data_IF_751649145573
#
_entry.id   IF_751649145573
#
_cell.length_a   1.000
_cell.length_b   1.000
_cell.length_c   1.000
_cell.angle_alpha   90.00
_cell.angle_beta   90.00
_cell.angle_gamma   90.00
#
_symmetry.space_group_name_H-M   'P 1'
#
loop_
_entity.id
_entity.type
_entity.pdbx_description
1 polymer ?
#
# COMPACT_ATOMS: atom_id res chain seq x y z
N UNK A 1 -20.34 -13.13 -2.23
CA UNK A 1 -19.10 -13.26 -1.49
C UNK A 1 -18.19 -13.11 -2.71
N UNK A 2 -17.35 -12.42 -3.11
CA UNK A 2 -16.53 -12.50 -3.95
C UNK A 2 -15.57 -13.38 -3.96
N UNK A 3 -15.11 -14.45 -4.82
CA UNK A 3 -14.33 -15.63 -4.74
C UNK A 3 -13.40 -14.92 -5.47
N UNK A 4 -12.25 -14.32 -4.93
CA UNK A 4 -11.38 -14.38 -5.20
C UNK A 4 -10.42 -15.34 -4.92
N UNK A 5 -9.78 -15.88 -6.30
CA UNK A 5 -8.91 -17.02 -6.76
C UNK A 5 -7.55 -16.62 -7.17
N UNK A 6 -6.89 -15.41 -7.09
CA UNK A 6 -5.19 -15.14 -6.99
C UNK A 6 -5.32 -13.35 -6.61
N UNK A 7 -4.02 -13.44 -6.39
CA UNK A 7 -4.02 -11.98 -5.77
C UNK A 7 -2.70 -11.66 -5.96
N UNK A 8 -2.52 -10.28 -6.33
CA UNK A 8 -1.00 -9.71 -7.10
C UNK A 8 -0.45 -8.77 -6.02
N UNK A 9 0.99 -8.65 -6.19
CA UNK A 9 1.63 -7.48 -5.18
C UNK A 9 2.41 -7.15 -6.54
N UNK A 10 3.13 -5.90 -6.35
CA UNK A 10 4.23 -5.44 -7.26
C UNK A 10 5.10 -5.34 -6.46
N UNK A 11 6.34 -5.99 -6.17
CA UNK A 11 6.99 -6.00 -5.43
C UNK A 11 8.71 -5.09 -6.23
N UNK A 12 9.43 -4.00 -5.52
CA UNK A 12 10.91 -3.76 -5.98
C UNK A 12 11.52 -5.20 -6.09
N UNK A 13 12.52 -5.59 -6.92
CA UNK A 13 13.02 -6.64 -7.23
C UNK A 13 14.17 -6.75 -5.91
N UNK A 14 14.60 -5.31 -5.43
CA UNK A 14 15.36 -5.51 -4.66
C UNK A 14 15.08 -6.19 -3.41
N UNK A 15 13.89 -5.74 -2.71
CA UNK A 15 12.97 -6.08 -1.80
C UNK A 15 12.78 -7.69 -1.28
N UNK A 16 12.74 -8.51 -3.14
CA UNK A 16 12.39 -9.90 -2.80
C UNK A 16 13.20 -11.02 -1.65
N UNK A 17 14.38 -10.33 -1.08
CA UNK A 17 15.46 -11.15 -0.29
C UNK A 17 14.98 -11.11 0.66
N UNK A 18 14.55 -9.57 1.29
CA UNK A 18 13.55 -8.97 2.74
C UNK A 18 12.19 -10.00 2.89
N UNK A 19 11.92 -9.97 1.92
CA UNK A 19 10.19 -10.64 1.67
C UNK A 19 10.22 -12.13 1.78
N UNK A 20 11.25 -13.18 1.30
CA UNK A 20 11.63 -14.45 1.73
C UNK A 20 11.54 -14.77 3.17
N UNK A 21 12.59 -13.59 3.42
CA UNK A 21 13.01 -13.94 5.57
C UNK A 21 11.92 -13.78 6.00
N UNK A 22 10.72 -12.34 5.71
CA UNK A 22 10.27 -11.65 6.69
C UNK A 22 9.11 -11.70 6.77
N UNK A 23 8.21 -12.35 4.94
CA UNK A 23 7.09 -11.97 4.60
C UNK A 23 6.63 -10.30 3.97
N UNK A 24 5.99 -10.54 3.71
CA UNK A 24 5.32 -8.84 2.90
C UNK A 24 4.97 -8.09 3.98
N UNK A 25 5.73 -7.48 4.09
CA UNK A 25 5.62 -6.06 5.23
C UNK A 25 4.67 -4.83 4.73
N UNK A 26 4.39 -4.14 5.54
CA UNK A 26 3.51 -2.81 5.63
C UNK A 26 4.51 -2.27 5.68
N UNK A 27 4.26 -0.50 5.20
CA UNK A 27 5.85 0.41 5.41
C UNK A 27 5.99 0.82 6.68
N UNK A 28 5.07 0.83 7.43
CA UNK A 28 4.90 1.04 9.23
C UNK A 28 5.92 -0.49 9.70
N UNK A 29 5.43 -1.35 9.20
CA UNK A 29 6.74 -2.93 9.98
C UNK A 29 7.97 -2.40 9.16
N UNK A 30 7.96 -2.27 8.53
CA UNK A 30 9.27 -2.07 7.46
C UNK A 30 10.45 -1.12 8.41
N UNK A 31 9.77 0.21 8.89
CA UNK A 31 10.59 1.33 9.28
C UNK A 31 10.05 0.49 11.08
N UNK A 32 9.35 -0.17 11.36
CA UNK A 32 9.61 -0.79 12.77
C UNK A 32 10.55 -1.45 12.59
N UNK A 33 11.06 -2.12 11.97
CA UNK A 33 12.02 -3.86 11.76
C UNK A 33 13.77 -2.98 11.38
N UNK A 34 13.38 -2.01 10.51
CA UNK A 34 14.72 -1.09 10.62
C UNK A 34 15.17 -0.41 11.70
N UNK A 35 14.85 -0.56 12.85
CA UNK A 35 15.34 0.08 14.16
C UNK A 35 15.12 2.03 14.64
N UNK A 36 13.99 2.48 13.00
CA UNK A 36 14.00 3.70 12.92
C UNK A 36 13.41 4.24 14.43
N UNK A 37 13.44 4.89 15.54
CA UNK A 37 12.72 5.92 16.57
C UNK A 37 11.19 5.80 16.52
N UNK A 38 10.55 5.70 17.13
CA UNK A 38 9.46 5.73 17.08
C UNK A 38 8.54 7.37 16.51
N UNK A 39 9.55 8.33 17.17
CA UNK A 39 9.08 9.19 17.22
C UNK A 39 9.51 10.08 15.27
N UNK A 40 10.85 9.25 14.75
CA UNK A 40 11.27 9.63 13.54
C UNK A 40 9.73 8.63 12.65
N UNK A 41 9.88 7.75 13.11
CA UNK A 41 8.76 6.38 12.30
C UNK A 41 7.27 7.62 12.01
N UNK A 42 6.70 7.75 13.05
CA UNK A 42 5.50 8.67 13.23
C UNK A 42 5.40 9.66 12.18
N UNK A 43 6.43 10.36 12.09
CA UNK A 43 7.05 11.77 11.15
C UNK A 43 6.84 11.05 9.88
N UNK A 44 7.92 10.03 9.77
CA UNK A 44 7.91 9.73 7.88
C UNK A 44 6.42 8.78 7.72
N UNK A 45 5.45 8.00 8.74
CA UNK A 45 4.62 7.41 8.09
C UNK A 45 3.59 8.78 7.55
N UNK A 46 3.76 9.91 8.55
CA UNK A 46 2.76 10.89 8.18
C UNK A 46 3.15 12.13 6.84
N UNK A 47 4.04 11.49 6.73
CA UNK A 47 4.52 13.09 5.82
C UNK A 47 4.37 12.16 4.34
N UNK A 48 4.06 13.25 3.44
CA UNK A 48 3.89 12.78 1.77
C UNK A 48 5.36 12.25 1.48
N UNK A 49 5.70 11.07 0.73
CA UNK A 49 6.76 10.19 -0.14
C UNK A 49 6.78 10.60 -1.11
N UNK A 50 7.41 11.93 -1.95
CA UNK A 50 7.45 11.99 -3.42
C UNK A 50 8.45 11.08 -3.75
N UNK A 51 9.46 10.71 -3.18
CA UNK A 51 10.37 9.96 -3.86
C UNK A 51 10.58 8.57 -2.94
N UNK A 52 11.30 7.38 -3.80
CA UNK A 52 11.59 6.25 -2.99
C UNK A 52 12.24 6.58 -1.60
N UNK A 53 12.36 5.68 -0.48
CA UNK A 53 13.34 5.56 0.31
C UNK A 53 13.70 4.33 0.78
N UNK A 54 15.18 4.12 0.54
CA UNK A 54 16.27 3.12 0.81
C UNK A 54 16.59 2.54 2.34
N UNK A 55 15.90 1.99 3.03
CA UNK A 55 16.40 1.86 4.59
C UNK A 55 17.79 1.27 4.94
N UNK A 56 18.43 1.57 5.68
CA UNK A 56 20.01 1.16 6.17
C UNK A 56 20.20 -0.80 5.84
N UNK A 57 19.06 -1.18 5.56
CA UNK A 57 19.32 -2.88 4.91
C UNK A 57 18.83 -2.88 3.63
N UNK A 58 18.86 -1.89 3.13
CA UNK A 58 18.92 -2.17 1.54
C UNK A 58 17.42 -1.87 1.25
N UNK A 59 16.33 -2.27 1.72
CA UNK A 59 14.81 -2.43 1.48
C UNK A 59 14.49 -1.27 0.89
N UNK A 60 13.90 -0.95 -0.24
CA UNK A 60 13.39 0.20 -0.99
C UNK A 60 12.00 0.22 -0.25
N UNK A 61 11.41 1.30 0.00
CA UNK A 61 9.91 2.04 0.45
C UNK A 61 9.57 2.72 -1.34
N UNK A 62 8.50 2.43 -1.08
CA UNK A 62 7.92 3.24 -2.65
C UNK A 62 7.23 4.49 -2.16
N UNK A 63 7.61 5.24 -3.18
CA UNK A 63 6.94 6.80 -3.08
C UNK A 63 4.82 6.44 -3.00
N UNK A 64 5.10 8.13 -2.68
CA UNK A 64 3.55 8.21 -2.83
C UNK A 64 3.50 9.61 -4.05
N UNK A 65 4.03 9.07 -5.12
CA UNK A 65 4.29 10.50 -6.27
C UNK A 65 2.68 10.62 -6.80
N UNK A 66 1.91 9.41 -6.78
CA UNK A 66 0.38 9.41 -7.05
C UNK A 66 -0.44 10.41 -6.42
N UNK A 67 0.14 10.52 -5.09
CA UNK A 67 -0.76 11.59 -3.88
C UNK A 67 -0.60 13.08 -3.24
N UNK A 68 -0.16 13.73 -4.25
CA UNK A 68 0.73 15.12 -3.82
C UNK A 68 -0.43 15.69 -2.64
N UNK A 69 -0.48 16.31 -1.74
CA UNK A 69 -0.94 16.75 -0.59
C UNK A 69 -1.95 17.84 -0.90
N UNK A 70 -2.03 18.43 -2.10
CA UNK A 70 -2.87 19.25 -2.68
C UNK A 70 -4.15 18.62 -3.51
N UNK A 71 -3.66 17.60 -3.99
CA UNK A 71 -4.67 17.11 -4.96
C UNK A 71 -5.57 16.05 -3.98
N UNK A 72 -4.82 15.72 -2.88
CA UNK A 72 -5.30 14.79 -2.07
C UNK A 72 -6.69 15.29 -0.92
N UNK A 73 -6.15 16.48 -0.56
CA UNK A 73 -6.81 16.85 1.18
C UNK A 73 -8.41 17.54 0.52
N UNK A 74 -8.69 17.56 -0.84
CA UNK A 74 -10.61 17.84 -1.59
C UNK A 74 -10.99 16.94 -1.50
N UNK A 75 -10.04 15.51 -1.57
CA UNK A 75 -10.53 14.17 -2.01
C UNK A 75 -10.90 13.60 -0.29
N UNK A 76 -10.72 13.65 0.30
CA UNK A 76 -10.42 13.76 1.68
C UNK A 76 -12.26 13.72 2.60
N UNK A 77 -13.06 12.68 3.62
CA UNK A 77 -13.79 12.67 3.58
C UNK A 77 -13.51 12.57 5.17
N UNK A 78 -14.76 12.69 6.09
CA UNK A 78 -14.66 12.33 7.61
C UNK A 78 -13.73 13.34 8.76
N UNK A 79 -13.41 14.52 7.90
CA UNK A 79 -12.01 15.49 8.77
C UNK A 79 -10.71 14.87 8.68
N UNK A 80 -10.50 14.14 7.62
CA UNK A 80 -9.20 13.55 7.13
C UNK A 80 -8.43 14.08 6.75
N UNK A 81 -7.21 14.20 7.38
CA UNK A 81 -6.13 15.16 6.67
C UNK A 81 -5.24 14.41 5.79
N UNK A 82 -4.04 14.60 4.96
CA UNK A 82 -3.27 13.85 4.38
C UNK A 82 -2.27 13.21 4.86
N UNK A 83 -1.64 14.03 6.07
CA UNK A 83 -1.08 12.92 7.02
C UNK A 83 -1.92 11.61 7.65
N UNK A 84 -2.89 12.14 7.92
CA UNK A 84 -4.02 11.27 8.10
C UNK A 84 -4.03 9.57 7.37
N UNK A 85 -4.27 10.12 6.25
CA UNK A 85 -4.28 9.40 5.07
C UNK A 85 -3.35 8.03 4.63
N UNK A 86 -2.15 9.39 4.49
CA UNK A 86 -0.47 8.56 4.58
C UNK A 86 -0.50 7.70 5.17
N UNK A 87 -0.73 8.05 6.61
CA UNK A 87 -0.68 7.04 8.05
C UNK A 87 -1.27 5.72 7.58
N UNK A 88 -2.68 6.09 8.00
CA UNK A 88 -3.40 4.98 7.43
C UNK A 88 -2.65 3.90 6.05
N UNK A 89 -2.73 4.23 5.12
CA UNK A 89 -2.07 3.74 3.88
C UNK A 89 -0.75 2.78 4.25
N UNK A 90 -0.07 3.12 5.10
CA UNK A 90 1.06 3.00 5.35
C UNK A 90 1.39 2.03 6.26
N UNK A 91 -0.11 2.01 6.93
CA UNK A 91 -0.45 0.69 7.76
C UNK A 91 -0.22 -0.47 7.02
N UNK A 92 -0.69 -0.66 5.82
CA UNK A 92 -1.34 -1.69 4.73
C UNK A 92 -0.72 -1.98 3.82
N UNK A 93 -0.98 -3.39 3.74
CA UNK A 93 0.16 -3.79 1.90
C UNK A 93 -1.01 -4.12 1.28
N UNK A 94 -0.82 -3.86 0.20
CA UNK A 94 -2.18 -3.43 -1.09
C UNK A 94 -1.62 -4.76 -1.99
N UNK A 95 -2.77 -5.57 -2.11
CA UNK A 95 -3.19 -6.79 -3.47
C UNK A 95 -3.82 -6.32 -4.36
N UNK A 96 -3.87 -6.47 -5.82
CA UNK A 96 -4.51 -6.38 -6.83
C UNK A 96 -5.77 -7.97 -7.32
N UNK A 97 -6.59 -7.25 -6.73
CA UNK A 97 -7.46 -8.60 -7.46
C UNK A 97 -7.58 -9.42 -9.05
N UNK A 98 -7.03 -8.10 -9.68
CA UNK A 98 -7.21 -7.49 -11.00
C UNK A 98 -5.69 -7.80 -11.71
N UNK A 99 -5.70 -8.39 -12.58
CA UNK A 99 -4.34 -8.22 -13.50
C UNK A 99 -3.85 -6.94 -14.15
N UNK A 100 -5.00 -6.94 -15.20
CA UNK A 100 -4.61 -5.77 -15.56
C UNK A 100 -4.46 -4.14 -15.10
N UNK A 101 -4.63 -4.20 -14.37
CA UNK A 101 -4.81 -3.10 -12.71
C UNK A 101 -3.42 -2.82 -12.55
N UNK A 102 -2.92 -4.54 -12.11
CA UNK A 102 -1.14 -4.37 -11.70
C UNK A 102 -0.71 -4.34 -13.04
N UNK A 103 -1.24 -4.53 -13.84
CA UNK A 103 -0.13 -4.51 -15.06
C UNK A 103 -0.19 -2.44 -15.31
N UNK A 104 -0.69 -2.10 -14.97
CA UNK A 104 -1.05 -0.65 -15.56
C UNK A 104 0.25 0.07 -14.41
N UNK A 105 -0.42 -0.30 -13.27
CA UNK A 105 0.58 -0.26 -11.95
C UNK A 105 2.21 -0.36 -12.48
N UNK A 106 2.67 -1.38 -13.01
CA UNK A 106 4.04 -2.05 -13.73
C UNK A 106 4.33 -1.30 -14.64
N UNK A 107 3.35 -0.55 -16.00
CA UNK A 107 4.03 0.13 -16.52
C UNK A 107 4.29 1.81 -16.13
N UNK A 108 3.26 1.98 -15.37
CA UNK A 108 3.78 3.68 -14.42
C UNK A 108 5.03 3.42 -13.66
N UNK A 109 5.42 2.64 -12.75
CA UNK A 109 6.65 2.44 -12.09
C UNK A 109 7.85 1.33 -13.02
N UNK A 110 7.97 1.22 -14.31
CA UNK A 110 9.14 0.63 -15.58
C UNK A 110 10.49 1.02 -15.17
N UNK A 111 10.11 2.17 -14.64
CA UNK A 111 11.93 2.77 -14.60
C UNK A 111 12.98 1.94 -13.82
N UNK A 112 12.21 1.19 -12.78
CA UNK A 112 12.86 0.20 -11.57
C UNK A 112 12.53 -1.08 -11.91
N UNK A 113 13.57 -2.10 -11.63
CA UNK A 113 13.35 -3.70 -11.40
C UNK A 113 12.18 -4.25 -10.80
N UNK A 114 11.42 -4.85 -11.32
CA UNK A 114 9.85 -5.25 -10.24
C UNK A 114 9.70 -6.64 -10.18
N UNK A 115 9.50 -7.46 -9.62
CA UNK A 115 8.50 -8.44 -9.31
C UNK A 115 7.25 -8.59 -9.05
N UNK A 116 6.73 -9.24 -10.03
CA UNK A 116 5.51 -9.73 -9.91
C UNK A 116 4.52 -10.93 -8.70
N UNK A 117 4.51 -11.04 -7.03
CA UNK A 117 4.10 -11.82 -6.41
C UNK A 117 2.35 -12.02 -6.89
N UNK A 118 2.52 -13.15 -6.70
CA UNK A 118 0.81 -14.01 -6.76
C UNK A 118 0.70 -14.77 -6.01
N UNK A 119 -0.43 -14.72 -5.45
CA UNK A 119 -1.02 -15.23 -4.20
C UNK A 119 -1.99 -16.18 -4.25
N UNK A 120 -2.23 -17.15 -3.93
CA UNK A 120 -3.95 -17.93 -3.72
C UNK A 120 -4.44 -16.96 -3.02
N UNK A 121 -5.95 -16.29 -3.52
CA UNK A 121 -6.07 -15.71 -2.89
C UNK A 121 -7.39 -16.29 -1.84
N UNK A 122 -8.18 -17.74 -1.92
CA UNK A 122 -8.53 -18.20 -1.09
C UNK A 122 -7.79 -18.33 0.53
N UNK A 123 -6.23 -19.28 0.13
CA UNK A 123 -5.59 -19.53 0.82
C UNK A 123 -5.30 -18.44 2.23
N UNK A 124 -5.36 -17.05 1.24
CA UNK A 124 -4.45 -15.47 2.08
C UNK A 124 -5.93 -15.26 2.35
N UNK A 125 -7.04 -15.49 2.18
CA UNK A 125 -8.28 -14.72 2.60
C UNK A 125 -8.68 -15.63 3.96
N UNK A 126 -8.29 -17.21 3.81
CA UNK A 126 -8.15 -18.44 5.27
C UNK A 126 -7.93 -17.67 6.46
N UNK A 127 -6.48 -17.29 5.94
CA UNK A 127 -5.35 -17.36 6.97
C UNK A 127 -5.69 -15.82 7.68
N UNK A 128 -5.50 -15.14 6.90
CA UNK A 128 -5.59 -13.36 7.05
C UNK A 128 -6.98 -12.71 6.83
N UNK A 129 -8.09 -13.05 6.38
CA UNK A 129 -9.31 -12.54 6.43
C UNK A 129 -10.15 -11.47 7.66
N UNK A 130 -9.62 -12.22 8.34
CA UNK A 130 -10.12 -11.32 9.91
C UNK A 130 -9.51 -9.61 10.12
N UNK A 131 -8.58 -9.37 8.84
CA UNK A 131 -7.59 -8.07 9.01
C UNK A 131 -7.51 -7.74 8.05
N UNK A 132 -8.12 -8.71 6.43
CA UNK A 132 -8.31 -8.35 5.12
C UNK A 132 -9.23 -6.75 5.10
N UNK A 133 -9.20 -5.95 4.51
CA UNK A 133 -9.67 -4.87 3.60
C UNK A 133 -9.96 -4.97 2.22
N UNK A 134 -10.91 -4.57 2.12
CA UNK A 134 -11.46 -4.32 0.69
C UNK A 134 -11.37 -2.69 0.41
N UNK A 135 -11.03 -2.17 -0.76
CA UNK A 135 -11.35 -0.91 -1.02
C UNK A 135 -11.83 -1.16 -2.52
N UNK A 136 -12.80 0.09 -2.68
CA UNK A 136 -13.79 -0.12 -4.33
C UNK A 136 -13.14 1.03 -5.04
N UNK A 137 -11.78 1.79 -4.46
CA UNK A 137 -11.32 2.75 -5.51
C UNK A 137 -9.60 2.50 -5.55
N UNK A 138 -8.92 2.67 -6.16
CA UNK A 138 -7.51 2.85 -6.26
C UNK A 138 -6.81 3.93 -5.14
N UNK A 139 -6.45 3.27 -3.95
CA UNK A 139 -6.80 4.22 -2.60
C UNK A 139 -5.18 5.05 -2.88
N UNK A 140 -4.56 4.46 -3.66
CA UNK A 140 -3.00 5.17 -3.49
C UNK A 140 -2.81 6.07 -4.84
N UNK A 141 -4.01 6.34 -5.25
CA UNK A 141 -3.86 7.97 -6.39
C UNK A 141 -4.97 8.53 -6.36
N UNK A 142 -4.60 9.98 -6.41
CA UNK A 142 -5.29 10.98 -6.25
C UNK A 142 -5.15 12.15 -7.17
N UNK A 143 -4.34 11.65 -8.38
CA UNK A 143 -4.50 12.52 -9.64
C UNK A 143 -5.86 12.51 -10.55
N UNK A 144 -6.12 13.63 -11.28
CA UNK A 144 -7.17 13.45 -11.79
C UNK A 144 -8.49 13.15 -11.76
N UNK A 145 -9.15 13.94 -11.28
CA UNK A 145 -10.44 13.45 -10.08
C UNK A 145 -10.10 12.35 -9.03
N UNK A 146 -9.41 12.51 -8.25
CA UNK A 146 -9.75 11.51 -7.20
C UNK A 146 -10.70 11.14 -6.63
N UNK A 147 -11.30 10.24 -6.72
CA UNK A 147 -12.36 9.71 -5.80
C UNK A 147 -12.59 10.30 -4.26
N UNK A 148 -13.59 10.04 -3.92
CA UNK A 148 -13.98 10.63 -2.47
C UNK A 148 -13.46 9.59 -1.73
N UNK A 149 -12.78 10.06 -0.25
CA UNK A 149 -12.25 8.74 0.34
C UNK A 149 -12.13 8.95 1.80
N UNK A 150 -12.73 8.22 3.10
CA UNK A 150 -12.49 8.69 4.33
C UNK A 150 -12.72 6.95 4.96
N UNK A 151 -12.58 6.99 6.39
CA UNK A 151 -13.02 5.88 7.31
C UNK A 151 -13.60 5.06 6.20
N UNK A 152 -14.61 5.02 5.37
CA UNK A 152 -15.31 3.65 5.06
C UNK A 152 -14.72 3.28 3.62
N UNK A 153 -13.52 3.86 3.19
CA UNK A 153 -12.31 3.31 2.03
C UNK A 153 -12.16 2.44 2.05
N UNK A 154 -11.63 1.81 3.51
CA UNK A 154 -10.93 0.22 3.35
C UNK A 154 -11.65 -0.05 4.86
N UNK A 155 -13.15 -1.29 3.91
CA UNK A 155 -14.06 -2.12 4.87
C UNK A 155 -13.55 -3.14 4.84
N UNK A 156 -13.82 -3.86 6.43
CA UNK A 156 -13.78 -5.05 6.51
C UNK A 156 -14.10 -6.22 5.28
N UNK A 157 -12.67 -7.06 4.60
CA UNK A 157 -13.56 -8.37 3.92
C UNK A 157 -14.78 -8.79 4.70
N UNK A 158 -14.88 -8.96 5.29
CA UNK A 158 -16.12 -10.21 6.12
C UNK A 158 -17.18 -8.79 6.26
N UNK A 159 -17.53 -7.82 5.64
CA UNK A 159 -18.67 -7.33 5.76
C UNK A 159 -18.60 -6.44 4.39
N UNK A 160 -18.18 -7.09 3.13
CA UNK A 160 -18.05 -6.51 1.91
C UNK A 160 -18.95 -7.70 1.35
#
# INVERSE_FOLDING_TARGET
MLTLTTLYHLAEEVNLGSIREHGLLSTARLLAQAGIPETERCAMLRRHRPECVTLPSGVLIRDQKPMPPKALAPALDDGLTPPDWYELLNGHVFLWPDRDRLERQRRACRGRPQAVLVFDGARLLRDFGGCARVSPINSGNARRRPARRGLDTLRDYAAW
#
